data_IF_621591584268
#
_entry.id   IF_621591584268
#
_cell.length_a   1.000
_cell.length_b   1.000
_cell.length_c   1.000
_cell.angle_alpha   90.00
_cell.angle_beta   90.00
_cell.angle_gamma   90.00
#
_symmetry.space_group_name_H-M   'P 1'
#
loop_
_entity.id
_entity.type
_entity.pdbx_description
1 polymer ?
#
# COMPACT_ATOMS: atom_id res chain seq x y z
N UNK A 1 -45.59 0.58 13.12
CA UNK A 1 -46.42 1.72 11.70
C UNK A 1 -46.59 1.33 10.54
N UNK A 2 -47.04 0.13 10.07
CA UNK A 2 -46.95 0.12 8.53
C UNK A 2 -46.98 1.02 7.46
N UNK A 3 -45.90 1.54 7.06
CA UNK A 3 -46.19 2.19 5.62
C UNK A 3 -46.65 1.67 4.64
N UNK A 4 -47.34 1.32 3.66
CA UNK A 4 -47.81 1.04 2.69
C UNK A 4 -47.24 1.89 1.71
N UNK A 5 -46.18 1.59 0.94
CA UNK A 5 -45.70 2.57 -0.30
C UNK A 5 -46.90 2.25 -1.48
N UNK A 6 -47.99 2.93 -2.37
CA UNK A 6 -48.36 3.32 -3.29
C UNK A 6 -47.62 2.64 -4.49
N UNK A 7 -47.81 2.11 -5.18
CA UNK A 7 -46.99 1.77 -6.47
C UNK A 7 -48.40 3.05 -7.47
N UNK A 8 -47.55 3.98 -7.72
CA UNK A 8 -48.61 4.72 -8.69
C UNK A 8 -48.51 4.03 -10.44
N UNK A 9 -49.43 3.16 -10.75
CA UNK A 9 -49.39 2.97 -11.64
C UNK A 9 -49.48 3.95 -13.03
N UNK A 10 -48.47 4.49 -13.65
CA UNK A 10 -48.86 5.23 -14.65
C UNK A 10 -49.16 4.48 -15.98
N UNK A 11 -50.59 4.10 -15.63
CA UNK A 11 -51.05 3.96 -17.13
C UNK A 11 -50.65 4.79 -18.18
N UNK A 12 -49.10 4.83 -18.68
CA UNK A 12 -49.50 5.99 -20.22
C UNK A 12 -50.35 4.89 -20.84
N UNK A 13 -51.62 6.04 -21.57
CA UNK A 13 -52.47 5.99 -22.28
C UNK A 13 -51.36 6.68 -23.52
N UNK A 14 -50.91 5.53 -24.45
CA UNK A 14 -50.01 5.80 -25.72
C UNK A 14 -51.75 5.76 -26.80
N UNK A 15 -52.81 7.21 -26.94
CA UNK A 15 -53.02 7.38 -27.62
C UNK A 15 -53.18 7.16 -29.03
N UNK A 16 -53.70 6.39 -29.86
CA UNK A 16 -53.40 6.39 -30.83
C UNK A 16 -54.27 7.17 -31.62
N UNK A 17 -52.94 8.85 -32.16
CA UNK A 17 -53.85 9.74 -32.62
C UNK A 17 -54.10 9.60 -33.96
N UNK A 18 -55.59 8.82 -34.14
CA UNK A 18 -55.97 8.76 -35.53
C UNK A 18 -56.23 9.80 -35.79
N UNK A 19 -55.35 10.13 -36.71
CA UNK A 19 -55.66 11.44 -37.40
C UNK A 19 -57.17 12.12 -37.75
N UNK A 20 -57.79 12.73 -37.31
CA UNK A 20 -59.27 13.02 -38.05
C UNK A 20 -58.60 13.16 -39.06
N UNK A 21 -60.70 12.90 -40.21
CA UNK A 21 -60.22 13.27 -41.27
C UNK A 21 -60.42 14.62 -41.54
N UNK A 22 -59.58 15.45 -42.70
CA UNK A 22 -60.03 16.61 -42.46
C UNK A 22 -61.37 16.70 -43.68
N UNK A 23 -61.90 18.32 -43.15
CA UNK A 23 -63.17 17.88 -44.32
C UNK A 23 -63.55 19.72 -44.92
N UNK A 24 -63.52 19.48 -46.25
CA UNK A 24 -64.03 20.58 -46.92
C UNK A 24 -65.73 20.25 -47.62
N UNK A 25 -66.33 21.71 -47.88
CA UNK A 25 -67.26 21.73 -48.25
C UNK A 25 -67.56 22.91 -48.98
N UNK A 26 -67.87 22.51 -50.39
CA UNK A 26 -68.85 23.34 -51.07
C UNK A 26 -70.71 23.41 -51.53
N UNK A 27 -71.28 24.43 -50.94
CA UNK A 27 -72.65 24.72 -50.87
C UNK A 27 -73.31 26.10 -51.49
N UNK A 28 -74.23 25.61 -52.11
CA UNK A 28 -74.67 26.92 -52.53
C UNK A 28 -76.16 26.71 -52.22
N UNK A 29 -76.52 27.71 -52.18
CA UNK A 29 -77.79 28.32 -51.23
C UNK A 29 -79.42 27.31 -52.15
N UNK A 30 -79.78 26.18 -51.52
CA UNK A 30 -80.73 25.55 -52.12
C UNK A 30 -80.27 24.88 -53.70
N UNK A 31 -79.47 24.73 -53.92
CA UNK A 31 -79.42 24.11 -55.17
C UNK A 31 -78.71 22.43 -54.49
N UNK A 32 -77.15 22.74 -53.88
CA UNK A 32 -76.88 21.23 -53.73
C UNK A 32 -75.41 21.69 -52.53
N UNK A 33 -75.07 20.74 -52.30
CA UNK A 33 -74.02 20.76 -50.92
C UNK A 33 -73.24 19.53 -51.64
N UNK A 34 -71.82 19.66 -51.73
CA UNK A 34 -70.23 18.88 -52.24
C UNK A 34 -69.47 19.08 -50.63
N UNK A 35 -69.37 17.98 -50.23
CA UNK A 35 -68.43 17.34 -49.21
C UNK A 35 -67.61 16.35 -49.38
N UNK A 36 -66.11 16.69 -49.28
CA UNK A 36 -65.03 15.92 -49.42
C UNK A 36 -64.75 15.35 -47.96
N UNK A 37 -64.05 13.91 -47.59
CA UNK A 37 -63.73 13.96 -46.14
C UNK A 37 -62.23 13.00 -46.94
N UNK A 38 -61.25 13.35 -46.29
CA UNK A 38 -60.15 13.15 -47.00
C UNK A 38 -59.04 13.16 -45.66
N UNK A 39 -57.94 12.99 -45.78
CA UNK A 39 -56.76 12.78 -44.75
C UNK A 39 -55.71 13.84 -44.52
N UNK A 40 -55.70 14.24 -43.73
CA UNK A 40 -54.64 16.09 -43.33
C UNK A 40 -53.34 16.14 -43.88
N UNK A 41 -52.21 14.71 -44.49
CA UNK A 41 -51.84 14.87 -45.25
C UNK A 41 -51.64 13.15 -45.94
N UNK A 42 -51.11 13.18 -47.08
CA UNK A 42 -50.65 12.36 -48.07
C UNK A 42 -49.45 12.18 -48.28
N UNK A 43 -49.21 10.85 -48.37
CA UNK A 43 -47.94 10.14 -48.00
C UNK A 43 -47.62 9.53 -49.72
N UNK A 44 -46.63 9.61 -50.14
CA UNK A 44 -45.93 9.38 -51.20
C UNK A 44 -45.57 7.33 -51.57
N UNK A 45 -46.54 7.16 -52.85
CA UNK A 45 -46.10 6.13 -53.08
C UNK A 45 -47.11 5.37 -51.91
N UNK A 46 -48.11 5.73 -51.33
CA UNK A 46 -49.31 4.94 -50.42
C UNK A 46 -50.70 5.51 -51.04
N UNK A 47 -52.07 4.84 -50.72
CA UNK A 47 -52.62 5.12 -51.50
C UNK A 47 -53.20 6.30 -50.44
N UNK A 48 -54.13 6.61 -51.22
CA UNK A 48 -54.96 7.98 -50.50
C UNK A 48 -56.13 7.69 -50.74
N UNK A 49 -57.05 7.92 -49.25
CA UNK A 49 -58.28 7.78 -49.60
C UNK A 49 -58.97 9.20 -49.52
N UNK A 50 -60.02 9.37 -50.14
CA UNK A 50 -61.22 10.52 -50.58
C UNK A 50 -62.15 10.08 -50.55
N UNK A 51 -63.27 10.69 -49.76
CA UNK A 51 -65.06 10.57 -49.85
C UNK A 51 -65.47 11.54 -50.19
N UNK A 52 -66.10 11.37 -51.37
CA UNK A 52 -67.05 12.48 -52.18
C UNK A 52 -68.49 12.12 -51.98
N UNK A 53 -68.76 13.38 -51.34
CA UNK A 53 -70.62 13.21 -50.79
C UNK A 53 -71.27 14.53 -51.76
N UNK A 54 -72.46 14.10 -52.37
CA UNK A 54 -73.27 14.83 -53.18
C UNK A 54 -74.84 14.90 -52.74
N UNK A 55 -74.97 15.69 -52.37
CA UNK A 55 -76.51 16.43 -52.02
C UNK A 55 -77.07 17.28 -52.78
N UNK A 56 -78.26 16.61 -53.63
CA UNK A 56 -79.21 17.48 -54.02
C UNK A 56 -80.17 18.32 -53.61
N UNK A 57 -80.71 19.61 -53.28
CA UNK A 57 -81.65 20.11 -52.58
C UNK A 57 -82.99 20.53 -53.74
N UNK A 58 -82.63 20.73 -54.71
CA UNK A 58 -83.48 20.64 -56.05
C UNK A 58 -83.31 19.47 -56.97
N UNK A 59 -84.44 19.43 -57.80
CA UNK A 59 -85.06 18.53 -59.05
C UNK A 59 -83.47 19.10 -59.77
N UNK A 60 -82.93 18.39 -60.74
CA UNK A 60 -82.09 18.55 -61.47
C UNK A 60 -81.07 18.06 -61.92
N UNK A 61 -80.82 18.31 -63.70
CA UNK A 61 -80.08 16.82 -64.23
C UNK A 61 -78.42 17.29 -64.24
N UNK A 62 -77.89 16.44 -63.89
CA UNK A 62 -76.41 16.32 -64.03
C UNK A 62 -75.91 16.01 -65.40
N UNK A 63 -75.68 16.66 -66.30
CA UNK A 63 -74.64 16.41 -67.19
C UNK A 63 -73.47 15.68 -66.73
N UNK A 64 -72.45 16.70 -65.91
CA UNK A 64 -71.43 15.43 -65.52
C UNK A 64 -71.04 16.25 -64.15
N UNK A 65 -70.79 15.60 -63.36
CA UNK A 65 -69.86 15.60 -62.30
C UNK A 65 -68.68 14.92 -61.72
N UNK A 66 -67.49 15.17 -61.72
CA UNK A 66 -66.19 14.88 -62.29
C UNK A 66 -65.67 15.79 -61.21
N UNK A 67 -64.65 14.70 -60.34
CA UNK A 67 -63.50 15.49 -59.12
C UNK A 67 -61.98 15.05 -60.00
N UNK A 68 -61.64 15.90 -60.38
CA UNK A 68 -60.45 16.26 -60.55
C UNK A 68 -59.12 16.14 -59.19
N UNK A 69 -58.29 15.51 -59.31
CA UNK A 69 -57.03 15.73 -58.35
C UNK A 69 -55.88 15.97 -58.84
N UNK A 70 -55.42 17.67 -58.18
CA UNK A 70 -53.87 17.89 -59.10
C UNK A 70 -52.97 17.88 -58.45
N UNK A 71 -51.70 17.35 -58.60
CA UNK A 71 -50.72 17.75 -58.18
C UNK A 71 -49.75 18.93 -58.14
N UNK A 72 -49.40 19.46 -56.99
CA UNK A 72 -49.06 21.35 -57.46
C UNK A 72 -47.69 20.77 -56.49
N UNK A 73 -46.63 21.73 -57.59
CA UNK A 73 -45.53 21.76 -56.59
C UNK A 73 -44.33 23.39 -57.16
N UNK A 74 -44.72 23.61 -58.16
CA UNK A 74 -44.09 25.33 -58.41
C UNK A 74 -45.31 25.51 -58.88
N UNK A 75 -44.90 27.21 -59.02
CA UNK A 75 -45.46 28.40 -59.81
C UNK A 75 -46.19 27.80 -61.04
N UNK A 76 -47.35 27.23 -61.66
CA UNK A 76 -47.22 26.67 -63.25
C UNK A 76 -47.27 24.81 -63.36
N UNK A 77 -46.91 24.27 -62.33
CA UNK A 77 -46.11 23.07 -62.46
C UNK A 77 -47.93 21.99 -61.81
N UNK A 78 -48.76 21.74 -63.19
CA UNK A 78 -50.03 20.92 -62.77
C UNK A 78 -50.31 19.60 -63.08
N UNK A 79 -49.83 18.56 -62.29
CA UNK A 79 -50.15 17.43 -62.60
C UNK A 79 -51.42 16.57 -62.77
N UNK A 80 -52.07 15.64 -63.86
CA UNK A 80 -53.41 15.61 -63.14
C UNK A 80 -53.08 14.48 -62.96
N UNK A 81 -53.35 14.26 -61.65
CA UNK A 81 -52.91 12.50 -60.91
C UNK A 81 -54.17 11.39 -60.77
N UNK A 82 -55.39 11.93 -60.82
CA UNK A 82 -56.51 11.11 -60.96
C UNK A 82 -57.74 12.41 -61.13
N UNK A 83 -58.69 11.77 -61.52
CA UNK A 83 -60.08 12.40 -62.31
C UNK A 83 -61.10 10.99 -62.24
N UNK A 84 -61.92 11.11 -61.64
CA UNK A 84 -63.05 10.45 -61.39
C UNK A 84 -64.44 11.02 -61.63
N UNK A 85 -65.47 10.55 -62.47
CA UNK A 85 -66.84 11.10 -63.15
C UNK A 85 -67.31 10.23 -61.84
N UNK A 86 -68.39 10.98 -60.73
CA UNK A 86 -69.12 10.85 -59.93
C UNK A 86 -70.44 10.65 -61.01
N UNK A 87 -71.35 11.24 -61.32
CA UNK A 87 -72.39 11.48 -61.77
C UNK A 87 -71.85 12.00 -63.56
N UNK A 88 -72.90 10.84 -64.70
CA UNK A 88 -73.05 11.48 -65.88
C UNK A 88 -74.45 11.16 -66.30
N UNK A 89 -75.36 11.83 -66.72
CA UNK A 89 -76.24 12.05 -67.31
C UNK A 89 -77.04 11.50 -66.77
N UNK A 90 -77.66 12.06 -65.26
CA UNK A 90 -78.25 11.39 -64.63
C UNK A 90 -79.36 13.06 -64.18
N UNK A 91 -80.96 12.35 -63.79
CA UNK A 91 -81.42 13.34 -63.25
C UNK A 91 -81.95 13.06 -61.81
N UNK A 92 -81.63 14.22 -60.96
CA UNK A 92 -81.64 13.94 -59.85
C UNK A 92 -82.51 14.83 -59.19
N UNK A 93 -83.76 14.10 -58.01
CA UNK A 93 -84.75 14.05 -57.31
C UNK A 93 -83.83 15.19 -56.21
N UNK A 94 -85.18 16.31 -56.01
CA UNK A 94 -84.44 17.33 -54.70
C UNK A 94 -84.73 16.00 -53.34
N UNK A 95 -83.46 16.10 -52.62
CA UNK A 95 -83.00 15.28 -51.50
C UNK A 95 -82.67 14.03 -51.77
N UNK A 96 -81.85 13.97 -53.31
CA UNK A 96 -80.69 12.93 -53.54
C UNK A 96 -79.78 12.81 -52.90
N UNK A 97 -78.86 11.77 -52.49
CA UNK A 97 -77.64 11.49 -51.74
C UNK A 97 -76.64 10.41 -52.75
N UNK A 98 -75.39 10.96 -52.99
CA UNK A 98 -74.61 10.58 -53.30
C UNK A 98 -73.14 10.13 -52.74
N UNK A 99 -72.67 8.94 -52.85
CA UNK A 99 -71.54 8.66 -51.98
C UNK A 99 -70.65 7.53 -52.72
N UNK A 100 -69.54 8.28 -52.85
CA UNK A 100 -68.38 7.69 -53.45
C UNK A 100 -67.00 7.56 -52.90
N UNK A 101 -66.27 6.90 -52.95
CA UNK A 101 -65.06 6.57 -52.31
C UNK A 101 -63.97 6.23 -53.13
N UNK A 102 -62.77 7.08 -53.87
CA UNK A 102 -61.98 7.12 -54.34
C UNK A 102 -60.76 7.16 -54.00
N UNK A 103 -59.82 6.28 -54.31
CA UNK A 103 -58.32 5.59 -53.87
C UNK A 103 -57.85 6.02 -54.77
N UNK A 104 -56.83 6.27 -54.79
CA UNK A 104 -55.49 6.89 -55.51
C UNK A 104 -54.14 6.73 -54.86
N UNK A 105 -53.10 6.23 -55.53
CA UNK A 105 -51.76 6.36 -55.67
C UNK A 105 -50.78 7.37 -55.62
N UNK A 106 -50.58 8.58 -54.36
CA UNK A 106 -50.11 10.03 -54.56
C UNK A 106 -48.01 9.34 -55.22
N UNK A 107 -48.07 9.57 -56.31
CA UNK A 107 -47.45 9.21 -57.22
C UNK A 107 -46.40 10.55 -58.10
N UNK A 108 -45.08 10.97 -57.79
CA UNK A 108 -44.79 12.09 -58.10
C UNK A 108 -43.87 12.00 -59.36
N UNK A 109 -44.25 12.66 -60.36
CA UNK A 109 -42.90 11.92 -61.98
C UNK A 109 -42.01 12.61 -61.71
N UNK A 110 -41.47 13.51 -61.37
CA UNK A 110 -39.91 13.84 -60.55
C UNK A 110 -39.98 13.87 -58.89
N UNK A 111 -38.63 14.89 -58.92
CA UNK A 111 -37.93 15.09 -57.40
C UNK A 111 -38.80 16.73 -57.71
N UNK A 112 -40.06 16.64 -56.85
CA UNK A 112 -40.79 17.79 -56.32
C UNK A 112 -39.99 18.24 -55.16
N UNK A 113 -40.19 19.71 -54.95
CA UNK A 113 -39.84 20.19 -53.48
C UNK A 113 -41.49 20.70 -53.02
N UNK A 114 -41.82 19.97 -51.81
CA UNK A 114 -43.35 20.24 -51.11
C UNK A 114 -44.15 20.43 -52.39
N UNK A 115 -44.96 19.09 -52.59
CA UNK A 115 -46.14 18.69 -53.53
C UNK A 115 -47.38 19.23 -52.47
N UNK A 116 -48.46 19.78 -53.39
CA UNK A 116 -49.84 19.60 -52.84
C UNK A 116 -50.75 19.10 -53.37
N UNK A 117 -51.75 18.23 -53.07
CA UNK A 117 -53.17 17.93 -53.68
C UNK A 117 -53.97 18.79 -53.82
N UNK A 118 -54.48 19.43 -54.83
CA UNK A 118 -55.80 20.07 -54.94
C UNK A 118 -56.64 19.56 -55.99
N UNK A 119 -57.92 19.83 -55.11
CA UNK A 119 -59.31 18.91 -55.57
C UNK A 119 -59.98 19.63 -56.07
N UNK A 120 -60.01 19.62 -57.61
CA UNK A 120 -61.12 20.61 -57.88
C UNK A 120 -62.33 19.87 -58.28
N UNK A 121 -63.56 20.04 -58.31
CA UNK A 121 -65.14 19.88 -58.84
C UNK A 121 -65.65 20.93 -59.85
N UNK A 122 -65.89 19.31 -61.01
CA UNK A 122 -66.25 20.03 -62.30
C UNK A 122 -67.74 19.52 -62.17
N UNK A 123 -68.87 20.63 -62.00
CA UNK A 123 -70.09 20.06 -62.32
C UNK A 123 -71.33 21.10 -62.72
N UNK A 124 -71.58 20.20 -64.16
CA UNK A 124 -72.32 20.61 -65.32
C UNK A 124 -73.80 19.99 -64.69
N UNK A 125 -74.79 20.94 -64.60
CA UNK A 125 -76.04 20.43 -64.22
C UNK A 125 -77.10 22.20 -64.62
N UNK A 126 -78.58 21.67 -64.91
CA UNK A 126 -79.38 22.26 -65.72
C UNK A 126 -80.54 22.00 -64.43
N UNK A 127 -81.29 23.23 -64.64
CA UNK A 127 -82.53 23.27 -63.67
C UNK A 127 -83.52 24.54 -64.22
N UNK A 128 -84.73 24.61 -63.99
CA UNK A 128 -85.70 25.03 -64.25
C UNK A 128 -85.56 26.89 -64.69
N UNK A 129 -83.97 26.91 -64.01
CA UNK A 129 -83.46 28.49 -64.04
C UNK A 129 -82.21 28.15 -64.99
N UNK A 130 -82.14 27.46 -65.80
CA UNK A 130 -80.81 27.70 -66.60
C UNK A 130 -79.67 26.12 -67.03
N UNK A 131 -79.05 26.73 -67.32
CA UNK A 131 -77.54 25.48 -67.22
C UNK A 131 -76.28 26.25 -66.54
N UNK A 132 -75.90 25.66 -65.92
CA UNK A 132 -74.77 25.84 -64.82
C UNK A 132 -73.25 25.23 -65.27
N UNK A 133 -72.00 25.88 -65.47
CA UNK A 133 -70.95 25.15 -65.37
C UNK A 133 -70.12 25.95 -63.72
N UNK A 134 -69.93 25.08 -63.09
CA UNK A 134 -69.36 25.32 -62.06
C UNK A 134 -67.86 24.54 -61.47
N UNK A 135 -66.67 25.70 -61.82
CA UNK A 135 -65.31 24.80 -61.57
C UNK A 135 -65.07 25.52 -60.02
N UNK A 136 -64.83 24.78 -59.19
CA UNK A 136 -63.73 25.37 -57.77
C UNK A 136 -63.36 24.20 -56.99
N UNK A 137 -62.16 24.91 -56.56
CA UNK A 137 -61.15 24.15 -55.89
C UNK A 137 -61.79 23.89 -53.99
N UNK A 138 -61.92 22.93 -53.76
CA UNK A 138 -62.46 22.56 -52.45
C UNK A 138 -61.61 22.08 -51.94
N UNK A 139 -60.43 21.96 -51.74
CA UNK A 139 -59.49 20.78 -50.99
C UNK A 139 -57.71 20.96 -51.09
N UNK A 140 -57.33 21.20 -50.14
CA UNK A 140 -55.64 20.91 -50.57
C UNK A 140 -54.93 20.14 -49.60
N UNK A 141 -54.23 19.20 -49.86
CA UNK A 141 -53.50 18.72 -49.04
C UNK A 141 -52.37 18.30 -48.97
N UNK A 142 -51.37 18.50 -48.03
CA UNK A 142 -49.52 18.35 -48.43
C UNK A 142 -49.50 17.19 -48.98
N UNK A 143 -48.09 16.75 -49.61
CA UNK A 143 -47.48 15.08 -49.59
C UNK A 143 -46.45 15.39 -49.68
N UNK A 144 -45.90 14.52 -48.27
CA UNK A 144 -44.92 14.06 -47.97
C UNK A 144 -44.19 12.57 -48.21
N UNK A 145 -43.03 12.33 -47.57
CA UNK A 145 -42.72 11.33 -48.50
C UNK A 145 -42.95 10.48 -46.98
N UNK A 146 -42.44 11.02 -45.80
CA UNK A 146 -42.91 10.44 -44.16
C UNK A 146 -44.23 11.04 -43.88
N UNK A 147 -44.61 10.02 -43.34
CA UNK A 147 -46.16 10.89 -42.52
C UNK A 147 -45.60 11.66 -41.00
N UNK A 148 -46.29 12.57 -40.90
CA UNK A 148 -45.99 13.14 -39.63
C UNK A 148 -45.16 12.94 -38.24
N UNK A 149 -46.64 11.93 -38.20
CA UNK A 149 -46.75 11.27 -37.01
C UNK A 149 -45.89 10.00 -36.27
N UNK A 150 -45.37 9.20 -38.20
CA UNK A 150 -44.16 8.63 -38.41
C UNK A 150 -42.93 9.15 -37.93
N UNK A 151 -42.59 10.57 -37.93
CA UNK A 151 -41.51 11.42 -37.77
C UNK A 151 -41.82 11.79 -36.18
N UNK A 152 -42.49 12.09 -35.66
CA UNK A 152 -42.47 12.58 -34.11
C UNK A 152 -42.26 11.22 -33.56
N UNK A 153 -42.94 10.37 -33.94
CA UNK A 153 -42.49 8.88 -32.96
C UNK A 153 -40.67 8.43 -33.01
N UNK A 154 -40.27 8.82 -34.12
CA UNK A 154 -39.10 8.93 -34.36
C UNK A 154 -38.05 9.61 -33.18
N UNK A 155 -38.64 10.81 -33.65
CA UNK A 155 -37.66 12.03 -32.84
C UNK A 155 -38.36 11.57 -31.44
N UNK A 156 -39.27 11.12 -30.93
CA UNK A 156 -39.42 10.63 -29.75
C UNK A 156 -38.74 9.64 -29.26
N UNK A 157 -38.46 9.13 -30.14
CA UNK A 157 -37.24 7.66 -29.58
C UNK A 157 -36.04 8.33 -29.99
N UNK A 158 -35.44 8.93 -30.99
CA UNK A 158 -34.26 9.62 -30.59
C UNK A 158 -33.66 10.45 -29.42
N UNK A 159 -35.13 11.22 -28.60
CA UNK A 159 -34.94 12.11 -27.45
C UNK A 159 -34.49 10.90 -26.09
N UNK A 160 -35.51 9.90 -26.39
CA UNK A 160 -35.21 9.26 -25.07
C UNK A 160 -33.70 8.71 -25.40
N UNK A 161 -32.92 8.18 -26.79
CA UNK A 161 -31.61 7.64 -26.67
C UNK A 161 -30.59 8.23 -26.44
N UNK A 162 -31.17 9.52 -26.46
CA UNK A 162 -29.81 10.64 -26.41
C UNK A 162 -29.52 11.05 -24.74
N UNK A 163 -31.08 11.12 -24.07
CA UNK A 163 -31.16 11.17 -22.56
C UNK A 163 -30.31 9.75 -21.54
N UNK A 164 -30.46 8.47 -22.56
CA UNK A 164 -29.89 7.65 -21.90
C UNK A 164 -28.33 7.55 -22.07
N UNK A 165 -27.85 7.98 -23.32
CA UNK A 165 -26.67 7.97 -23.74
C UNK A 165 -26.10 9.40 -22.50
N UNK A 166 -26.39 10.10 -22.28
CA UNK A 166 -26.27 10.96 -21.77
C UNK A 166 -26.31 10.74 -20.40
N UNK A 167 -27.11 9.95 -19.73
CA UNK A 167 -26.87 9.60 -18.36
C UNK A 167 -25.56 8.33 -18.57
N UNK A 168 -25.49 7.71 -19.01
CA UNK A 168 -24.08 7.12 -19.25
C UNK A 168 -22.88 7.72 -19.35
N UNK A 169 -22.75 8.40 -19.76
CA UNK A 169 -22.02 9.44 -20.45
C UNK A 169 -21.68 9.95 -18.31
N UNK A 170 -22.94 10.75 -18.32
CA UNK A 170 -21.75 11.02 -16.63
C UNK A 170 -21.51 10.14 -15.49
N UNK A 171 -22.44 8.67 -15.87
CA UNK A 171 -21.78 7.82 -14.80
C UNK A 171 -20.33 7.53 -15.23
N UNK A 172 -20.04 7.39 -16.54
CA UNK A 172 -18.81 7.45 -17.22
C UNK A 172 -17.77 7.81 -16.23
N UNK A 173 -18.02 9.20 -16.62
CA UNK A 173 -17.36 10.58 -16.09
C UNK A 173 -17.02 10.31 -14.50
N UNK A 174 -18.02 10.16 -13.61
CA UNK A 174 -18.08 10.08 -11.93
C UNK A 174 -17.13 8.78 -11.77
N UNK A 175 -17.11 7.83 -12.63
CA UNK A 175 -16.50 6.17 -12.47
C UNK A 175 -14.78 6.81 -13.18
N UNK A 176 -14.45 7.07 -14.21
CA UNK A 176 -13.31 7.99 -14.13
C UNK A 176 -12.73 8.80 -13.36
N UNK A 177 -13.53 9.77 -12.72
CA UNK A 177 -13.01 11.17 -11.43
C UNK A 177 -12.92 9.79 -9.83
N UNK A 178 -13.33 8.41 -9.57
CA UNK A 178 -13.55 8.16 -8.64
C UNK A 178 -12.09 7.23 -9.00
N UNK A 179 -11.64 6.55 -10.24
CA UNK A 179 -10.57 5.38 -10.33
C UNK A 179 -9.36 6.91 -10.24
N UNK A 180 -9.43 7.84 -11.08
CA UNK A 180 -8.59 8.89 -10.66
C UNK A 180 -8.18 9.29 -9.20
N UNK A 181 -8.91 9.24 -8.72
CA UNK A 181 -8.27 9.64 -7.14
C UNK A 181 -7.83 8.19 -6.55
N UNK A 182 -8.28 7.14 -6.62
CA UNK A 182 -8.28 5.78 -6.36
C UNK A 182 -6.33 5.65 -6.43
N UNK A 183 -6.54 6.06 -7.88
CA UNK A 183 -5.09 6.21 -8.18
C UNK A 183 -3.87 7.18 -7.45
N UNK A 184 -4.69 8.41 -7.33
CA UNK A 184 -3.26 9.45 -7.20
C UNK A 184 -3.26 8.64 -5.88
N UNK A 185 -4.28 8.55 -4.97
CA UNK A 185 -3.86 8.08 -3.19
C UNK A 185 -2.86 6.66 -3.23
N UNK A 186 -2.95 5.77 -4.15
CA UNK A 186 -2.17 4.48 -3.97
C UNK A 186 -1.15 5.03 -4.94
N UNK A 187 -0.73 6.06 -5.51
CA UNK A 187 0.65 6.34 -5.76
C UNK A 187 1.41 6.92 -4.79
N UNK A 188 0.70 7.66 -4.10
CA UNK A 188 1.34 8.34 -2.66
C UNK A 188 1.49 7.70 -1.61
N UNK A 189 1.11 6.35 -1.48
CA UNK A 189 0.70 5.40 -0.24
C UNK A 189 1.87 4.39 -0.63
N UNK A 190 2.38 4.35 -1.86
CA UNK A 190 3.43 3.80 -2.56
C UNK A 190 4.70 4.65 -2.23
N UNK A 191 4.58 5.71 -2.72
CA UNK A 191 6.03 6.86 -2.18
C UNK A 191 6.19 6.37 -0.78
N UNK A 192 5.39 6.52 0.10
CA UNK A 192 5.61 6.93 1.39
C UNK A 192 6.28 5.12 1.96
N UNK A 193 5.81 4.24 1.29
CA UNK A 193 6.09 3.05 1.51
C UNK A 193 7.66 2.72 0.80
N UNK A 194 7.80 3.51 -0.07
CA UNK A 194 9.22 3.20 -0.75
C UNK A 194 10.50 4.01 0.31
N UNK A 195 9.79 5.43 0.70
CA UNK A 195 10.64 5.99 1.83
C UNK A 195 10.74 5.25 3.37
N UNK A 196 9.96 4.15 3.20
CA UNK A 196 9.76 3.89 4.91
C UNK A 196 10.99 2.70 4.53
N UNK A 197 11.03 1.80 3.38
CA UNK A 197 11.67 0.79 2.91
C UNK A 197 13.09 1.15 3.07
N UNK A 198 13.21 2.74 2.32
CA UNK A 198 15.19 3.04 2.30
C UNK A 198 15.24 3.70 3.48
N UNK A 199 14.78 4.08 4.97
CA UNK A 199 14.68 4.21 6.05
C UNK A 199 15.11 2.97 6.67
N UNK A 200 14.47 1.68 6.73
CA UNK A 200 14.95 0.62 6.89
C UNK A 200 15.76 -0.23 6.67
N UNK A 201 16.49 -0.15 5.55
CA UNK A 201 17.70 -0.35 4.88
C UNK A 201 18.82 0.35 5.52
N UNK A 202 18.79 1.08 5.51
CA UNK A 202 19.30 2.44 6.33
C UNK A 202 19.95 2.10 7.78
N UNK A 203 18.77 1.79 8.20
CA UNK A 203 19.04 1.37 9.79
C UNK A 203 19.60 -0.05 9.84
N UNK A 204 19.51 -1.23 8.69
CA UNK A 204 20.16 -2.34 8.79
C UNK A 204 21.49 -2.26 8.59
N UNK A 205 21.63 -1.74 7.70
CA UNK A 205 23.23 -1.45 7.36
C UNK A 205 24.31 -0.59 8.01
N UNK A 206 23.33 -0.06 9.30
CA UNK A 206 24.06 0.95 10.45
C UNK A 206 24.35 -0.47 11.20
N UNK A 207 23.05 -0.91 11.78
CA UNK A 207 23.17 -1.96 12.66
C UNK A 207 24.54 -3.24 12.55
N UNK A 208 24.22 -3.58 11.54
CA UNK A 208 25.57 -4.36 10.76
C UNK A 208 26.64 -3.99 10.98
N UNK A 209 26.49 -2.39 11.00
CA UNK A 209 28.29 -2.10 10.69
C UNK A 209 28.26 -2.16 12.64
N UNK A 210 27.62 -1.89 13.39
CA UNK A 210 27.80 -1.93 14.44
C UNK A 210 27.98 -3.02 15.24
N UNK A 211 27.22 -4.32 14.70
CA UNK A 211 27.69 -5.57 14.96
C UNK A 211 28.62 -6.20 14.61
N UNK A 212 29.50 -5.38 13.75
CA UNK A 212 30.79 -5.73 13.39
C UNK A 212 31.92 -5.46 14.45
N UNK A 213 31.59 -3.98 14.36
CA UNK A 213 32.50 -3.14 15.41
C UNK A 213 32.55 -4.35 16.70
N UNK A 214 31.65 -4.82 17.01
CA UNK A 214 31.33 -5.16 18.59
C UNK A 214 31.91 -6.41 18.31
N UNK A 215 31.86 -7.17 17.49
CA UNK A 215 32.39 -8.75 17.28
C UNK A 215 34.18 -8.47 16.89
N UNK A 216 34.80 -7.65 16.29
CA UNK A 216 36.09 -7.03 16.00
C UNK A 216 36.27 -6.64 18.05
N UNK A 217 35.92 -5.66 18.85
CA UNK A 217 36.12 -5.75 19.87
C UNK A 217 35.76 -6.56 20.95
N UNK A 218 35.29 -7.55 21.29
CA UNK A 218 35.06 -8.68 21.43
C UNK A 218 36.00 -9.67 21.46
N UNK A 219 36.95 -9.84 20.06
CA UNK A 219 37.93 -10.90 19.42
C UNK A 219 39.08 -10.02 19.94
N UNK A 220 39.12 -8.61 19.83
CA UNK A 220 40.46 -8.05 20.96
C UNK A 220 40.43 -8.50 22.04
N UNK A 221 38.69 -8.08 23.31
CA UNK A 221 38.95 -8.58 24.49
C UNK A 221 39.43 -9.81 24.66
N UNK A 222 39.09 -11.04 23.81
CA UNK A 222 39.21 -12.37 24.35
C UNK A 222 40.93 -12.68 24.36
N UNK A 223 41.32 -11.99 23.35
CA UNK A 223 43.12 -12.26 23.13
C UNK A 223 43.64 -11.44 24.29
N UNK A 224 42.85 -10.65 24.89
CA UNK A 224 43.75 -9.52 26.03
C UNK A 224 43.87 -10.39 27.70
N UNK A 225 42.32 -10.91 27.35
CA UNK A 225 41.87 -11.67 29.00
C UNK A 225 42.90 -13.15 28.51
N UNK A 226 43.35 -13.71 27.51
CA UNK A 226 44.66 -15.16 27.11
C UNK A 226 45.55 -14.62 27.66
N UNK A 227 45.73 -13.23 27.27
CA UNK A 227 47.32 -12.69 27.88
C UNK A 227 47.24 -12.26 29.28
N UNK A 228 46.37 -11.98 29.77
CA UNK A 228 46.86 -11.72 31.27
C UNK A 228 46.36 -12.94 32.01
N UNK A 229 45.86 -13.98 31.20
CA UNK A 229 46.16 -15.16 31.95
C UNK A 229 47.44 -15.58 31.66
N UNK A 230 47.63 -15.59 30.55
CA UNK A 230 49.09 -16.31 30.23
C UNK A 230 50.48 -15.54 31.45
N UNK A 231 50.34 -14.26 32.08
CA UNK A 231 50.93 -13.72 32.82
C UNK A 231 50.69 -13.76 33.77
N UNK A 232 49.51 -13.82 34.14
CA UNK A 232 49.21 -14.30 35.67
C UNK A 232 49.51 -15.75 35.70
N UNK A 233 49.89 -16.43 35.18
CA UNK A 233 50.73 -18.28 35.27
C UNK A 233 52.14 -18.04 35.49
N UNK A 234 52.62 -17.32 34.67
CA UNK A 234 54.21 -17.14 34.68
C UNK A 234 54.42 -16.33 36.55
N UNK A 235 54.00 -15.37 36.66
CA UNK A 235 53.96 -14.84 37.64
C UNK A 235 53.71 -15.54 38.89
N UNK A 236 52.62 -16.20 39.31
CA UNK A 236 52.34 -17.92 39.82
C UNK A 236 53.72 -18.53 39.86
N UNK A 237 54.14 -19.04 38.67
CA UNK A 237 55.53 -19.87 38.53
C UNK A 237 56.73 -19.25 39.46
N UNK A 238 56.79 -17.54 39.23
CA UNK A 238 57.93 -16.50 40.10
C UNK A 238 57.47 -16.60 41.36
N UNK A 239 56.68 -16.65 41.81
CA UNK A 239 55.93 -16.59 43.64
C UNK A 239 56.69 -17.93 44.09
N UNK A 240 56.18 -18.96 43.52
CA UNK A 240 56.36 -20.63 43.72
C UNK A 240 58.13 -20.65 43.76
N UNK A 241 59.16 -19.91 42.73
CA UNK A 241 60.32 -19.97 42.77
C UNK A 241 60.56 -19.82 43.76
N UNK A 242 60.23 -18.34 44.04
CA UNK A 242 61.01 -17.57 45.59
C UNK A 242 60.32 -18.17 46.35
N UNK A 243 59.36 -18.40 46.79
CA UNK A 243 59.12 -19.37 47.96
C UNK A 243 60.06 -20.08 48.06
N UNK A 244 60.52 -21.50 47.18
CA UNK A 244 61.66 -22.22 47.37
C UNK A 244 63.05 -22.14 47.51
N UNK A 245 62.85 -20.67 47.59
CA UNK A 245 64.20 -19.91 47.65
C UNK A 245 64.22 -19.69 49.03
N UNK A 246 63.46 -18.99 49.65
CA UNK A 246 63.08 -18.85 50.57
C UNK A 246 63.13 -19.87 51.81
N UNK A 247 62.51 -20.85 51.44
CA UNK A 247 62.33 -21.92 52.59
C UNK A 247 64.21 -22.72 52.69
N UNK A 248 64.91 -22.47 51.23
CA UNK A 248 65.89 -22.75 51.18
C UNK A 248 66.99 -22.00 52.13
N UNK A 249 66.93 -20.81 51.93
CA UNK A 249 67.87 -19.51 52.80
C UNK A 249 67.11 -20.18 54.66
N UNK A 250 65.86 -20.08 54.60
CA UNK A 250 65.80 -20.56 55.96
C UNK A 250 66.20 -21.92 56.52
N UNK A 251 66.37 -22.68 55.78
CA UNK A 251 67.14 -24.05 56.08
C UNK A 251 68.53 -23.89 56.18
N UNK A 252 69.48 -22.71 55.73
CA UNK A 252 70.76 -22.61 55.61
C UNK A 252 71.06 -21.64 56.74
N UNK A 253 69.89 -20.95 56.83
CA UNK A 253 70.16 -19.89 57.99
C UNK A 253 70.08 -20.77 59.31
N UNK A 254 68.94 -21.65 59.62
CA UNK A 254 68.71 -22.53 60.40
C UNK A 254 70.17 -23.64 61.11
N UNK A 255 70.85 -24.25 59.87
CA UNK A 255 72.15 -25.29 60.24
C UNK A 255 73.27 -23.95 60.32
N UNK A 256 73.59 -22.75 60.26
CA UNK A 256 74.52 -22.13 60.13
C UNK A 256 74.66 -21.50 61.88
N UNK A 257 72.91 -21.67 62.27
CA UNK A 257 72.73 -21.20 63.70
C UNK A 257 73.12 -22.63 64.53
N UNK A 258 72.93 -23.61 64.37
CA UNK A 258 73.69 -24.85 65.00
C UNK A 258 75.21 -25.10 64.82
N UNK A 259 75.50 -24.77 63.87
CA UNK A 259 77.06 -24.58 63.54
C UNK A 259 77.67 -23.70 64.80
N UNK A 260 76.89 -22.12 64.74
CA UNK A 260 77.22 -21.08 65.73
C UNK A 260 77.69 -21.60 67.03
N UNK A 261 75.95 -22.15 67.44
CA UNK A 261 75.86 -22.65 69.11
C UNK A 261 76.64 -23.88 69.31
N UNK A 262 77.08 -24.72 68.18
CA UNK A 262 77.94 -25.93 68.15
C UNK A 262 79.89 -25.43 68.65
N UNK A 263 79.76 -24.48 67.90
CA UNK A 263 81.28 -23.11 67.59
C UNK A 263 81.14 -22.62 69.42
N UNK A 264 80.56 -21.99 69.66
CA UNK A 264 80.33 -21.81 71.10
C UNK A 264 80.67 -22.67 72.15
N UNK A 265 79.95 -23.56 71.93
CA UNK A 265 80.20 -24.52 72.98
C UNK A 265 81.91 -25.77 72.68
N UNK A 266 82.50 -25.87 71.63
CA UNK A 266 83.41 -25.71 71.42
C UNK A 266 84.52 -24.82 72.26
N UNK A 267 84.00 -23.29 72.39
CA UNK A 267 85.20 -22.11 72.40
C UNK A 267 85.20 -22.42 73.65
N UNK A 268 83.74 -22.31 74.71
CA UNK A 268 83.66 -22.80 76.13
C UNK A 268 84.60 -23.78 76.75
N UNK A 269 84.36 -24.66 75.92
CA UNK A 269 85.06 -26.05 76.07
C UNK A 269 86.56 -25.90 76.36
N UNK A 270 87.16 -25.51 75.30
CA UNK A 270 88.57 -25.18 75.00
C UNK A 270 88.78 -23.72 76.37
N UNK A 271 87.91 -22.91 76.57
CA UNK A 271 88.46 -21.90 78.07
C UNK A 271 88.64 -22.45 79.01
N UNK A 272 87.71 -23.59 79.64
CA UNK A 272 87.47 -24.56 80.57
C UNK A 272 88.84 -25.64 80.71
N UNK A 273 89.68 -26.07 79.59
CA UNK A 273 90.75 -26.50 79.21
C UNK A 273 91.59 -26.02 79.30
N UNK A 274 91.68 -24.69 79.13
CA UNK A 274 92.91 -23.42 78.93
C UNK A 274 92.96 -23.13 81.07
N UNK A 275 91.67 -23.16 81.60
CA UNK A 275 91.88 -22.67 82.76
C UNK A 275 92.14 -23.99 83.35
N UNK A 276 91.99 -25.14 83.57
CA UNK A 276 92.40 -26.68 84.10
C UNK A 276 93.89 -26.49 84.10
N UNK A 277 94.28 -26.41 82.35
CA UNK A 277 95.77 -26.48 82.17
C UNK A 277 97.00 -25.24 83.09
N UNK A 278 95.64 -24.11 83.06
CA UNK A 278 96.83 -23.19 84.13
C UNK A 278 96.49 -23.28 85.75
N UNK A 279 96.04 -24.25 85.86
CA UNK A 279 95.74 -24.37 87.37
C UNK A 279 96.81 -25.82 87.28
N UNK A 280 96.80 -26.70 86.56
CA UNK A 280 97.58 -27.40 86.43
C UNK A 280 99.13 -27.13 86.82
N UNK A 281 99.33 -26.17 85.52
CA UNK A 281 100.67 -25.13 85.46
C UNK A 281 101.16 -24.21 87.06
N UNK A 282 100.20 -23.88 87.69
CA UNK A 282 99.85 -23.66 89.12
C UNK A 282 100.17 -24.72 90.13
N UNK A 283 99.71 -25.93 89.76
CA UNK A 283 100.24 -26.55 90.81
C UNK A 283 101.73 -27.06 90.54
N UNK A 284 101.79 -27.38 89.50
CA UNK A 284 103.24 -27.83 89.25
C UNK A 284 104.66 -26.86 89.26
N UNK A 285 104.15 -25.78 89.60
CA UNK A 285 105.05 -24.55 89.97
C UNK A 285 104.51 -24.36 91.98
N UNK A 286 104.14 -24.91 91.99
CA UNK A 286 103.39 -25.29 93.60
C UNK A 286 104.80 -26.26 93.93
N UNK A 287 104.71 -27.37 93.40
CA UNK A 287 104.99 -28.52 93.54
C UNK A 287 107.02 -28.80 93.36
N UNK A 288 107.08 -28.10 92.53
CA UNK A 288 108.66 -27.07 91.70
C UNK A 288 109.26 -26.29 93.32
N UNK A 289 108.38 -25.31 93.28
CA UNK A 289 108.86 -24.44 94.69
C UNK A 289 109.14 -25.53 96.19
N UNK A 290 108.13 -26.77 96.06
CA UNK A 290 108.24 -27.22 97.17
C UNK A 290 109.52 -28.23 97.16
N UNK A 291 109.65 -28.86 96.09
CA UNK A 291 110.83 -30.06 95.52
C UNK A 291 111.84 -29.03 96.09
N UNK A 292 112.10 -27.78 95.71
CA UNK A 292 113.25 -26.61 95.66
C UNK A 292 113.03 -26.21 97.52
N UNK A 293 112.16 -26.20 98.01
CA UNK A 293 112.16 -26.11 99.59
C UNK A 293 112.86 -27.44 100.32
N UNK A 294 112.43 -28.88 99.80
CA UNK A 294 112.88 -30.09 100.25
C UNK A 294 114.10 -29.94 99.77
N UNK A 295 115.12 -29.63 98.78
CA UNK A 295 116.34 -29.36 98.37
C UNK A 295 117.39 -28.51 99.55
N UNK A 296 116.31 -27.61 99.50
CA UNK A 296 117.06 -26.51 100.75
C UNK A 296 117.32 -27.28 101.80
N UNK A 297 116.38 -27.41 102.64
CA UNK A 297 116.21 -28.28 103.45
C UNK A 297 117.30 -29.36 103.83
N UNK A 298 117.26 -30.39 102.35
CA UNK A 298 118.48 -31.53 102.49
C UNK A 298 119.82 -30.74 102.09
N UNK A 299 120.08 -29.66 101.87
CA UNK A 299 121.52 -29.01 101.64
C UNK A 299 121.47 -28.63 103.00
N UNK A 300 120.65 -27.94 104.10
CA UNK A 300 121.36 -27.57 105.24
C UNK A 300 121.20 -28.64 106.57
N UNK A 301 120.63 -29.66 106.19
CA UNK A 301 120.80 -31.36 106.75
C UNK A 301 122.02 -31.67 106.96
N UNK A 302 122.80 -31.10 105.62
CA UNK A 302 123.97 -32.16 105.09
C UNK A 302 124.91 -31.07 105.81
N UNK A 303 124.79 -30.01 105.86
CA UNK A 303 125.49 -28.90 106.67
C UNK A 303 125.08 -29.27 108.41
N UNK A 304 123.84 -29.94 108.29
CA UNK A 304 123.70 -29.82 110.17
C UNK A 304 124.29 -31.31 110.67
N UNK A 305 124.72 -32.42 109.65
CA UNK A 305 125.41 -33.47 110.27
C UNK A 305 127.13 -33.04 109.64
N UNK A 306 127.45 -32.31 109.15
CA UNK A 306 129.31 -32.01 109.22
C UNK A 306 129.44 -31.35 110.90
N UNK A 307 127.95 -30.85 111.16
CA UNK A 307 128.26 -30.11 112.69
C UNK A 307 128.48 -30.73 113.89
N UNK A 308 127.68 -31.85 113.66
CA UNK A 308 127.30 -32.94 114.69
C UNK A 308 128.39 -34.21 115.05
N UNK A 309 129.80 -33.91 114.22
CA UNK A 309 131.01 -34.74 114.66
C UNK A 309 132.19 -33.24 115.42
N UNK A 310 131.81 -33.16 116.80
CA UNK A 310 132.64 -32.95 117.82
C UNK A 310 132.34 -32.96 119.13
N UNK A 311 133.25 -33.77 119.49
CA UNK A 311 134.06 -33.50 121.40
C UNK A 311 132.69 -33.58 122.65
N UNK A 312 133.56 -33.74 123.72
CA UNK A 312 134.25 -34.94 123.77
C UNK A 312 133.87 -35.61 125.62
N UNK A 313 135.06 -36.75 126.33
CA UNK A 313 135.51 -37.07 127.64
C UNK A 313 136.24 -38.19 127.93
N UNK A 314 136.50 -38.44 129.28
CA UNK A 314 138.13 -37.55 129.95
C UNK A 314 138.98 -38.43 130.18
N UNK A 315 140.10 -38.19 130.88
CA UNK A 315 141.42 -38.83 130.88
C UNK A 315 141.80 -39.70 132.26
N UNK A 316 142.81 -40.72 132.16
CA UNK A 316 143.49 -40.95 133.65
C UNK A 316 145.03 -40.48 133.60
N UNK A 317 145.68 -40.90 134.58
CA UNK A 317 147.17 -40.19 135.36
C UNK A 317 148.29 -41.08 134.57
N UNK A 318 149.42 -40.12 135.54
CA UNK A 318 151.18 -40.94 135.39
C UNK A 318 151.11 -41.67 135.95
N UNK A 319 152.52 -42.42 135.76
CA UNK A 319 153.52 -42.28 136.51
C UNK A 319 154.94 -42.38 135.58
N UNK A 320 156.51 -42.33 136.29
CA UNK A 320 156.77 -41.52 136.79
C UNK A 320 158.43 -42.15 136.21
N UNK A 321 159.66 -41.27 135.72
CA UNK A 321 160.77 -41.50 136.23
C UNK A 321 161.59 -42.21 135.25
N UNK A 322 161.94 -41.75 133.79
CA UNK A 322 163.71 -41.58 133.53
C UNK A 322 163.67 -40.43 132.68
#
# INVERSE_FOLDING_TARGET
MRRISLLLLCILFVGVVSAQPLYSQLATTNEYCICLLYNEEAVLNQPFRLVFEFQAYRNMTVESLVLKTWLVWTCGNYYLLHSSTIIENQFLVAGSYIKKVIIFNVALPSAAKDPILVFEVFLKYSHENGSFDVKKSIGAVPVRSVSYSSLEAENSELKKEVAELSEKLNEMETLYLTLKANYTYLSESYSELSRKYEKLLEDYINVSRELEKIRVLYASLTRHLSNVSESYEELHEEHVKVLNVLEDYKAKYSNLKKEYENLVQKYDKLTKDYLRLQREYSNLLCITIALAGVSTVLLALTIYFKKKRSLPLPPPPPPPQA
#
